data_IF_897333963909
#
_entry.id   IF_897333963909
#
_cell.length_a   1.000
_cell.length_b   1.000
_cell.length_c   1.000
_cell.angle_alpha   90.00
_cell.angle_beta   90.00
_cell.angle_gamma   90.00
#
_symmetry.space_group_name_H-M   'P 1'
#
loop_
_entity.id
_entity.type
_entity.pdbx_description
1 polymer ?
#
# COMPACT_ATOMS: atom_id res chain seq x y z
N UNK A 1 17.38 4.89 35.32
CA UNK A 1 16.23 4.94 34.29
C UNK A 1 15.75 5.45 32.61
N UNK A 2 16.78 3.98 31.74
CA UNK A 2 16.23 4.69 30.69
C UNK A 2 14.75 4.77 30.58
N UNK A 3 14.47 6.04 29.71
CA UNK A 3 13.56 6.33 29.46
C UNK A 3 13.24 5.64 28.06
N UNK A 4 12.77 4.27 28.19
CA UNK A 4 11.92 4.06 26.88
C UNK A 4 10.97 5.32 25.77
N UNK A 5 11.98 5.70 24.76
CA UNK A 5 11.13 6.47 23.94
C UNK A 5 10.06 5.76 22.93
N UNK A 6 8.74 5.51 23.73
CA UNK A 6 8.24 4.80 22.36
C UNK A 6 7.85 5.23 21.30
N UNK A 7 8.48 3.87 20.43
CA UNK A 7 8.63 4.57 19.13
C UNK A 7 7.69 5.09 18.32
N UNK A 8 7.40 5.93 17.50
CA UNK A 8 6.30 6.69 17.14
C UNK A 8 5.73 6.18 15.94
N UNK A 9 4.26 5.43 15.81
CA UNK A 9 4.04 5.49 14.38
C UNK A 9 3.81 6.19 13.48
N UNK A 10 4.81 5.75 12.35
CA UNK A 10 4.37 6.84 11.23
C UNK A 10 2.96 6.62 10.05
N UNK A 11 2.08 6.06 10.61
CA UNK A 11 0.54 5.82 10.63
C UNK A 11 -0.10 5.02 11.98
N UNK A 12 -1.40 6.28 12.12
CA UNK A 12 -1.85 5.63 12.92
C UNK A 12 -3.43 5.46 12.94
N UNK A 13 -4.33 4.91 12.49
CA UNK A 13 -5.63 4.55 12.65
C UNK A 13 -5.92 4.62 13.77
N UNK A 14 -6.98 5.81 13.93
CA UNK A 14 -8.04 5.49 15.56
C UNK A 14 -9.36 5.52 15.46
N UNK A 15 -9.80 4.21 15.30
CA UNK A 15 -11.19 4.01 15.58
C UNK A 15 -11.68 4.60 14.28
N UNK A 16 -11.41 4.23 13.18
CA UNK A 16 -11.80 4.38 12.20
C UNK A 16 -13.15 4.43 11.50
N UNK A 17 -14.39 5.06 11.11
CA UNK A 17 -15.40 4.39 9.86
C UNK A 17 -15.59 5.16 8.35
N UNK A 18 -15.56 4.48 7.60
CA UNK A 18 -16.17 5.22 6.29
C UNK A 18 -17.64 4.39 5.87
N UNK A 19 -18.18 5.06 6.10
CA UNK A 19 -19.66 5.33 5.27
C UNK A 19 -19.93 6.26 3.83
N UNK A 20 -20.22 5.39 2.54
CA UNK A 20 -20.73 5.97 1.88
C UNK A 20 -22.19 5.63 1.91
N UNK A 21 -22.62 6.73 1.18
CA UNK A 21 -24.37 6.94 0.52
C UNK A 21 -24.27 6.70 -1.04
N UNK A 22 -24.90 5.74 -1.02
CA UNK A 22 -25.34 4.82 -2.45
C UNK A 22 -26.65 6.20 -3.06
N UNK A 23 -26.53 6.02 -3.96
CA UNK A 23 -28.18 6.49 -4.88
C UNK A 23 -28.79 5.90 -5.26
N UNK A 24 -28.90 4.04 -4.99
CA UNK A 24 -29.75 3.35 -5.37
C UNK A 24 -30.19 3.21 -3.87
N UNK A 25 -31.60 3.61 -4.29
CA UNK A 25 -32.57 3.79 -2.90
C UNK A 25 -33.84 5.00 -3.19
N UNK A 26 -34.83 5.54 -2.07
CA UNK A 26 -35.49 6.47 -2.52
C UNK A 26 -35.00 7.96 -2.69
N UNK A 27 -35.26 8.83 -3.40
CA UNK A 27 -34.34 10.57 -3.00
C UNK A 27 -34.78 10.35 -1.88
N UNK A 28 -35.43 10.47 -0.78
CA UNK A 28 -35.56 10.89 0.55
C UNK A 28 -34.44 9.69 1.56
N UNK A 29 -33.92 8.42 1.27
CA UNK A 29 -33.61 7.52 1.95
C UNK A 29 -32.06 6.56 1.11
N UNK A 30 -31.52 7.76 1.19
CA UNK A 30 -29.84 6.95 0.42
C UNK A 30 -29.77 5.82 1.44
N UNK A 31 -29.37 4.65 0.49
CA UNK A 31 -28.66 3.61 1.36
C UNK A 31 -27.25 3.67 1.86
N UNK A 32 -27.06 3.38 3.03
CA UNK A 32 -25.33 3.66 3.47
C UNK A 32 -24.85 2.28 3.62
N UNK A 33 -23.71 2.33 2.87
CA UNK A 33 -22.42 1.10 2.78
C UNK A 33 -21.65 1.26 3.76
N UNK A 34 -21.39 0.79 4.80
CA UNK A 34 -20.43 0.72 5.84
C UNK A 34 -19.41 0.28 5.58
N UNK A 35 -18.18 1.21 4.83
CA UNK A 35 -17.14 0.29 4.05
C UNK A 35 -15.78 -0.37 4.78
N UNK A 36 -15.82 0.57 6.25
CA UNK A 36 -14.69 0.39 7.00
C UNK A 36 -15.54 0.71 8.38
N UNK A 37 -15.53 -0.17 9.77
CA UNK A 37 -15.96 0.10 10.50
C UNK A 37 -14.88 -0.28 12.33
N UNK A 38 -15.06 1.15 12.50
CA UNK A 38 -14.02 0.63 13.94
C UNK A 38 -12.49 0.26 13.86
N UNK A 39 -11.98 0.46 12.92
CA UNK A 39 -10.53 -0.30 12.64
C UNK A 39 -9.44 0.70 12.98
N UNK A 40 -8.98 0.15 14.01
CA UNK A 40 -7.68 1.14 14.89
C UNK A 40 -6.56 -0.19 14.13
N UNK A 41 -5.25 0.70 13.38
CA UNK A 41 -4.15 -0.17 13.10
C UNK A 41 -2.85 1.23 13.47
N UNK A 42 -1.56 0.65 13.52
CA UNK A 42 -0.54 1.58 13.51
C UNK A 42 0.27 0.39 12.90
N UNK A 43 1.14 1.20 12.28
CA UNK A 43 1.84 1.08 11.28
C UNK A 43 3.54 1.67 11.98
N UNK A 44 3.98 0.95 12.46
CA UNK A 44 5.91 1.17 13.08
C UNK A 44 6.62 1.23 12.09
N UNK A 45 7.80 1.83 12.59
CA UNK A 45 8.75 2.14 11.29
C UNK A 45 9.55 1.22 11.50
N UNK A 46 9.88 0.21 9.75
CA UNK A 46 10.21 -1.28 9.39
C UNK A 46 9.44 -1.62 9.65
N UNK A 47 8.37 -1.66 9.99
CA UNK A 47 7.49 -2.72 9.93
C UNK A 47 6.58 -2.82 8.83
N UNK A 48 6.68 -4.17 8.07
CA UNK A 48 5.28 -4.44 7.03
C UNK A 48 4.16 -5.36 7.77
N UNK A 49 3.52 -4.29 7.24
CA UNK A 49 1.48 -4.91 7.78
C UNK A 49 1.04 -5.56 6.66
N UNK A 50 0.40 -6.94 6.29
CA UNK A 50 -0.15 -7.78 5.42
C UNK A 50 -1.45 -7.40 5.75
N UNK A 51 -2.27 -6.73 5.27
CA UNK A 51 -3.86 -6.38 4.95
C UNK A 51 -4.31 -7.65 3.71
N UNK A 52 -5.44 -8.53 4.21
CA UNK A 52 -6.11 -9.37 3.95
C UNK A 52 -7.50 -9.42 3.66
N UNK A 53 -8.06 -10.34 2.65
CA UNK A 53 -9.62 -10.48 2.76
C UNK A 53 -10.55 -10.70 1.87
N UNK A 54 -11.80 -10.64 1.55
CA UNK A 54 -12.17 -10.88 0.40
C UNK A 54 -12.27 -9.70 0.01
N UNK A 55 -13.12 -9.79 -1.73
CA UNK A 55 -13.12 -8.45 -2.41
C UNK A 55 -14.46 -7.86 -1.73
N UNK A 56 -13.84 -6.60 -1.91
CA UNK A 56 -15.09 -5.55 -1.21
C UNK A 56 -15.04 -5.25 0.72
N UNK A 57 -14.36 -6.17 0.80
CA UNK A 57 -14.42 -6.42 2.72
C UNK A 57 -13.69 -4.74 2.99
N UNK A 58 -13.54 -4.17 2.42
CA UNK A 58 -12.96 -2.52 2.83
C UNK A 58 -11.11 -2.06 2.73
N UNK A 59 -10.43 -3.16 2.33
CA UNK A 59 -9.15 -3.16 2.12
C UNK A 59 -8.74 -1.82 1.84
N UNK A 60 -9.07 -1.13 0.54
CA UNK A 60 -8.68 -0.71 -0.73
C UNK A 60 -8.98 0.92 0.00
N UNK A 61 -10.76 0.74 0.75
CA UNK A 61 -11.18 1.64 1.75
C UNK A 61 -10.27 2.46 2.43
N UNK A 62 -9.63 1.14 3.18
CA UNK A 62 -8.63 1.60 4.59
C UNK A 62 -7.14 2.00 4.04
N UNK A 63 -6.73 1.43 2.91
CA UNK A 63 -5.77 1.97 2.13
C UNK A 63 -5.76 3.64 1.87
N UNK A 64 -7.20 3.98 1.18
CA UNK A 64 -7.34 5.32 0.70
C UNK A 64 -7.37 6.35 1.76
N UNK A 65 -7.71 5.58 3.25
CA UNK A 65 -7.85 6.50 4.03
C UNK A 65 -6.60 7.14 4.72
N UNK A 66 -5.63 5.75 4.70
CA UNK A 66 -4.11 6.03 4.94
C UNK A 66 -3.05 6.84 4.10
N UNK A 67 -3.73 6.76 2.91
CA UNK A 67 -2.81 7.51 1.84
C UNK A 67 -3.19 9.49 2.00
N UNK A 68 -4.62 9.45 3.27
CA UNK A 68 -5.00 10.85 2.75
C UNK A 68 -5.88 11.04 1.01
N UNK A 69 -6.60 9.93 0.54
CA UNK A 69 -7.02 9.97 -0.53
C UNK A 69 -8.88 10.09 -0.13
N UNK A 70 -8.90 9.75 1.23
CA UNK A 70 -10.73 9.36 1.56
C UNK A 70 -10.38 10.02 2.62
N UNK A 71 -11.66 10.81 3.42
CA UNK A 71 -11.56 11.09 4.53
C UNK A 71 -12.43 10.13 5.51
N UNK A 72 -12.18 9.64 6.60
CA UNK A 72 -12.78 8.70 7.48
C UNK A 72 -14.23 10.20 7.96
N UNK A 73 -15.29 8.85 8.21
CA UNK A 73 -16.73 9.38 8.21
C UNK A 73 -16.62 10.02 10.02
N UNK A 74 -15.49 9.17 10.73
CA UNK A 74 -15.52 9.05 11.89
C UNK A 74 -14.20 8.57 12.14
N UNK A 75 -13.85 9.00 13.78
CA UNK A 75 -12.32 8.58 14.61
C UNK A 75 -11.12 9.44 13.53
N UNK A 76 -10.04 9.37 14.18
CA UNK A 76 -8.74 9.97 13.67
C UNK A 76 -7.72 9.08 12.76
N UNK A 77 -7.23 9.89 11.98
CA UNK A 77 -5.95 9.59 11.16
C UNK A 77 -5.02 10.35 12.10
N UNK A 78 -3.62 9.70 12.32
CA UNK A 78 -2.15 10.57 12.73
C UNK A 78 -1.23 10.22 11.35
N UNK A 79 -0.69 11.06 11.12
CA UNK A 79 1.04 10.70 10.52
C UNK A 79 2.19 11.09 11.56
N UNK A 80 3.23 10.31 11.76
CA UNK A 80 3.90 10.62 12.97
C UNK A 80 3.49 11.77 13.62
N UNK A 81 2.50 11.33 14.25
CA UNK A 81 1.56 12.09 15.62
C UNK A 81 1.29 13.24 15.00
N UNK A 82 0.71 13.41 13.87
CA UNK A 82 0.44 14.52 13.46
C UNK A 82 -1.11 14.22 13.23
N UNK A 83 -2.33 14.76 13.58
CA UNK A 83 -3.39 14.98 13.34
C UNK A 83 -3.98 15.53 11.78
N UNK A 84 -4.49 14.40 10.69
CA UNK A 84 -4.45 14.64 9.44
C UNK A 84 -5.78 14.10 8.87
N UNK A 85 -6.68 13.93 9.83
CA UNK A 85 -8.20 13.87 9.87
C UNK A 85 -8.87 14.58 9.10
N UNK A 86 -8.62 15.69 8.87
CA UNK A 86 -9.14 16.95 8.46
C UNK A 86 -8.19 17.36 7.15
N UNK A 87 -9.10 16.79 6.49
CA UNK A 87 -7.60 17.05 4.75
C UNK A 87 -7.70 18.42 4.23
N UNK A 88 -6.59 19.09 4.01
CA UNK A 88 -6.33 20.75 3.91
C UNK A 88 -5.21 20.13 2.57
N UNK A 89 -5.36 21.51 1.82
CA UNK A 89 -3.86 21.53 0.41
C UNK A 89 -2.66 21.05 1.13
N UNK A 90 -2.35 22.01 2.24
CA UNK A 90 -1.46 21.67 2.88
C UNK A 90 -0.93 20.20 3.66
N UNK A 91 -1.82 19.76 4.38
CA UNK A 91 -1.52 18.54 5.27
C UNK A 91 -1.72 17.68 3.36
N UNK A 92 -2.44 17.64 2.54
CA UNK A 92 -1.84 16.86 1.79
C UNK A 92 -0.66 16.73 1.25
N UNK A 93 -0.08 17.69 1.16
CA UNK A 93 1.48 17.80 0.35
C UNK A 93 2.47 17.12 1.80
N UNK A 94 2.12 17.09 2.91
CA UNK A 94 2.82 16.70 3.95
C UNK A 94 2.56 15.21 3.87
N UNK A 95 1.47 14.51 4.12
CA UNK A 95 0.98 12.87 3.71
C UNK A 95 1.76 12.57 2.54
N UNK A 96 1.80 13.11 1.30
CA UNK A 96 2.44 13.13 0.23
C UNK A 96 3.90 13.09 0.68
N UNK A 97 4.29 13.84 1.45
CA UNK A 97 5.91 13.40 1.67
C UNK A 97 6.29 12.18 2.66
N UNK A 98 5.23 11.76 3.50
CA UNK A 98 5.49 10.90 4.87
C UNK A 98 4.96 9.33 3.57
N UNK A 99 4.12 9.17 3.18
CA UNK A 99 3.47 8.01 2.40
C UNK A 99 3.20 8.12 0.88
N UNK A 100 3.23 7.02 0.66
CA UNK A 100 3.47 7.00 -1.34
C UNK A 100 2.40 5.89 -1.00
N UNK A 101 2.02 5.32 -2.46
CA UNK A 101 1.14 4.50 -3.06
C UNK A 101 1.70 3.95 -4.47
N UNK A 102 1.35 2.79 -4.27
CA UNK A 102 1.66 1.69 -5.65
C UNK A 102 0.65 0.97 -6.05
N UNK A 103 -0.09 1.61 -6.66
CA UNK A 103 -1.46 1.13 -7.61
C UNK A 103 -2.20 -0.07 -7.71
N UNK A 104 -2.74 -0.66 -7.73
CA UNK A 104 -2.80 -2.21 -8.64
C UNK A 104 -1.98 -1.99 -9.72
N UNK A 105 -2.83 -1.25 -10.61
CA UNK A 105 -2.72 -1.28 -11.89
C UNK A 105 -2.03 -0.21 -12.53
N UNK A 106 -0.54 -0.21 -12.65
CA UNK A 106 0.24 0.65 -13.12
C UNK A 106 0.01 1.42 -14.74
N UNK A 107 -0.54 0.77 -15.45
CA UNK A 107 -1.11 1.32 -16.77
C UNK A 107 -2.07 2.21 -16.70
N UNK A 108 -3.10 2.18 -15.62
CA UNK A 108 -3.56 3.24 -15.37
C UNK A 108 -2.83 4.50 -14.21
N UNK A 109 -1.95 3.78 -13.36
CA UNK A 109 -1.48 4.99 -12.22
C UNK A 109 -0.69 5.86 -13.20
N UNK A 110 0.30 5.35 -14.33
CA UNK A 110 1.47 6.19 -15.26
C UNK A 110 0.51 6.75 -16.40
N UNK A 111 1.24 7.71 -16.46
CA UNK A 111 0.34 8.81 -17.64
C UNK A 111 1.27 8.40 -18.92
N UNK A 112 -0.10 7.99 -19.87
CA UNK A 112 0.67 7.36 -21.22
C UNK A 112 0.80 7.95 -22.04
N UNK A 113 1.33 9.96 -22.16
CA UNK A 113 1.78 10.67 -22.63
C UNK A 113 3.07 11.43 -22.28
N UNK A 114 3.15 10.73 -21.16
CA UNK A 114 4.77 11.33 -20.16
C UNK A 114 5.65 9.95 -20.37
N UNK A 115 7.08 10.42 -21.12
CA UNK A 115 8.23 9.49 -20.83
C UNK A 115 8.32 9.24 -19.54
N UNK A 116 8.83 8.18 -19.02
CA UNK A 116 9.51 7.65 -17.91
C UNK A 116 10.08 8.56 -16.82
N UNK A 117 10.62 9.54 -17.39
CA UNK A 117 11.74 10.58 -16.58
C UNK A 117 10.82 11.01 -15.93
N UNK A 118 9.68 12.26 -16.97
CA UNK A 118 9.24 13.16 -16.36
C UNK A 118 8.06 12.87 -15.46
N UNK A 119 7.23 11.14 -15.67
CA UNK A 119 7.14 10.95 -14.36
C UNK A 119 7.26 10.70 -12.98
N UNK A 120 8.92 10.10 -13.22
CA UNK A 120 9.75 10.43 -11.58
C UNK A 120 9.87 12.07 -12.00
N UNK A 121 10.27 12.86 -12.20
CA UNK A 121 10.54 14.08 -12.41
C UNK A 121 9.08 14.83 -11.68
N UNK A 122 7.77 14.53 -12.07
CA UNK A 122 6.55 15.53 -11.46
C UNK A 122 6.47 15.39 -10.07
N UNK A 123 6.81 14.58 -9.07
CA UNK A 123 6.36 14.29 -7.68
C UNK A 123 7.55 15.56 -6.98
N UNK A 124 8.73 15.62 -7.60
CA UNK A 124 9.78 16.59 -7.22
C UNK A 124 9.24 17.72 -7.33
N UNK A 125 9.23 17.80 -8.60
CA UNK A 125 8.49 19.27 -9.29
C UNK A 125 7.49 20.11 -8.19
N UNK A 126 6.51 18.99 -8.19
CA UNK A 126 4.79 19.16 -7.47
C UNK A 126 5.39 19.54 -5.89
N UNK A 127 6.26 19.20 -5.34
CA UNK A 127 6.99 18.79 -3.59
C UNK A 127 7.90 20.04 -3.77
N UNK A 128 8.58 20.35 -4.76
CA UNK A 128 9.44 21.96 -4.81
C UNK A 128 10.32 21.49 -4.22
N UNK A 129 10.95 20.11 -4.22
CA UNK A 129 12.12 18.86 -4.21
C UNK A 129 13.89 19.52 -4.62
N UNK A 130 14.30 19.92 -3.92
CA UNK A 130 16.26 20.19 -4.71
C UNK A 130 16.30 21.40 -5.74
N UNK A 131 17.39 21.12 -6.67
CA UNK A 131 17.50 21.90 -7.54
C UNK A 131 17.27 20.42 -8.37
N UNK A 132 17.37 21.34 -10.34
CA UNK A 132 17.77 20.44 -11.01
C UNK A 132 18.52 19.44 -11.38
N UNK A 133 19.57 19.70 -10.77
CA UNK A 133 20.53 18.93 -10.61
C UNK A 133 20.36 17.66 -9.80
N UNK A 134 19.93 17.82 -8.43
CA UNK A 134 19.67 16.89 -7.41
C UNK A 134 18.67 16.05 -8.05
N UNK A 135 17.38 16.55 -8.56
CA UNK A 135 16.60 15.75 -9.44
C UNK A 135 17.10 15.02 -9.93
N UNK A 136 17.97 15.33 -11.35
CA UNK A 136 18.27 14.14 -12.37
C UNK A 136 19.12 13.40 -11.41
N UNK A 137 19.51 13.32 -10.39
CA UNK A 137 20.62 12.91 -10.08
C UNK A 137 19.96 11.92 -8.87
N UNK A 138 18.59 12.37 -8.64
CA UNK A 138 17.51 11.16 -7.88
C UNK A 138 16.85 10.18 -9.08
N UNK A 139 16.59 10.73 -10.10
CA UNK A 139 16.22 9.93 -10.83
C UNK A 139 17.02 9.02 -11.50
N UNK A 140 18.04 9.30 -11.70
CA UNK A 140 19.22 8.30 -11.86
C UNK A 140 19.37 7.23 -11.19
N UNK A 141 19.26 7.53 -9.84
CA UNK A 141 19.48 6.43 -8.67
C UNK A 141 18.01 5.82 -8.41
N UNK A 142 17.07 6.26 -8.56
CA UNK A 142 15.91 5.75 -8.66
C UNK A 142 15.56 4.60 -9.52
N UNK A 143 16.06 4.64 -10.96
CA UNK A 143 16.36 3.86 -11.75
C UNK A 143 17.04 2.77 -11.70
N UNK A 144 18.34 2.88 -11.38
CA UNK A 144 18.96 1.76 -9.98
C UNK A 144 18.58 1.28 -9.49
N UNK A 145 17.85 2.29 -8.27
CA UNK A 145 17.16 0.64 -7.45
C UNK A 145 15.68 -0.04 -7.91
N UNK A 146 15.21 0.04 -8.84
CA UNK A 146 14.21 -0.56 -9.09
C UNK A 146 15.13 -1.30 -10.17
N UNK A 147 16.09 -1.28 -10.77
CA UNK A 147 16.42 -2.32 -11.71
C UNK A 147 16.10 -2.00 -13.22
N UNK A 148 15.41 -0.66 -13.63
CA UNK A 148 15.88 -0.12 -14.99
C UNK A 148 16.67 0.22 -15.76
N UNK A 149 16.94 -0.04 -17.15
CA UNK A 149 17.74 0.14 -18.03
C UNK A 149 17.71 1.85 -18.24
N UNK A 150 18.60 2.64 -17.88
CA UNK A 150 19.18 3.85 -18.13
C UNK A 150 17.77 4.26 -19.78
N UNK A 151 18.28 3.84 -20.46
CA UNK A 151 16.69 3.76 -21.66
C UNK A 151 15.67 3.73 -21.78
N UNK A 152 15.18 3.54 -20.56
CA UNK A 152 13.76 3.50 -20.25
C UNK A 152 13.59 4.87 -19.91
N UNK A 153 13.80 5.33 -19.00
CA UNK A 153 13.53 6.67 -19.32
C UNK A 153 13.09 8.17 -20.20
N UNK A 154 13.65 8.05 -21.08
CA UNK A 154 13.02 7.88 -22.58
C UNK A 154 12.12 7.40 -23.25
N UNK A 155 11.40 6.26 -22.85
CA UNK A 155 10.12 5.46 -22.96
C UNK A 155 8.88 6.01 -22.20
N UNK A 156 7.76 5.85 -23.62
CA UNK A 156 6.64 5.91 -22.80
C UNK A 156 6.12 4.95 -22.25
N UNK A 157 5.13 4.86 -21.30
CA UNK A 157 4.45 3.76 -20.89
C UNK A 157 3.95 2.46 -21.06
N UNK A 158 3.64 2.66 -22.75
CA UNK A 158 2.88 1.78 -24.09
C UNK A 158 4.35 1.10 -24.47
N UNK A 159 5.27 1.36 -23.89
CA UNK A 159 6.56 1.00 -24.57
C UNK A 159 7.20 -0.01 -24.09
N UNK A 160 7.09 -0.56 -23.02
CA UNK A 160 7.34 -1.11 -21.51
C UNK A 160 6.56 -2.33 -21.47
N UNK A 161 7.17 -3.50 -20.97
CA UNK A 161 6.56 -4.62 -20.63
C UNK A 161 5.83 -4.13 -18.91
N UNK A 162 5.09 -5.13 -18.74
CA UNK A 162 3.85 -4.85 -17.61
C UNK A 162 4.88 -4.81 -16.49
N UNK A 163 5.68 -5.53 -16.31
CA UNK A 163 7.02 -5.62 -14.65
C UNK A 163 7.99 -4.46 -15.03
N UNK A 164 8.08 -4.01 -16.45
CA UNK A 164 8.89 -2.59 -16.12
C UNK A 164 7.96 -1.31 -16.03
N UNK A 165 6.71 -1.71 -16.27
CA UNK A 165 5.79 -0.45 -15.50
C UNK A 165 5.65 -0.62 -14.05
N UNK A 166 5.66 -1.68 -13.79
CA UNK A 166 5.39 -1.57 -12.32
C UNK A 166 6.50 -0.97 -11.94
N UNK A 167 7.94 -1.49 -12.08
CA UNK A 167 9.25 -0.87 -11.56
C UNK A 167 9.25 0.77 -11.58
N UNK A 168 8.45 1.00 -12.85
CA UNK A 168 8.24 2.28 -12.78
C UNK A 168 7.42 2.93 -11.92
N UNK A 169 6.54 2.61 -11.57
CA UNK A 169 5.02 3.67 -10.68
C UNK A 169 5.84 2.69 -9.11
N UNK A 170 6.38 2.11 -9.09
CA UNK A 170 7.36 2.02 -7.66
C UNK A 170 8.66 3.07 -7.22
N UNK A 171 8.99 3.17 -8.40
CA UNK A 171 10.01 4.17 -8.22
C UNK A 171 9.77 5.54 -8.24
N UNK A 172 8.53 6.30 -8.99
CA UNK A 172 7.68 7.38 -8.72
C UNK A 172 7.11 7.11 -7.10
N UNK A 173 6.66 6.08 -6.38
CA UNK A 173 6.26 6.25 -5.21
C UNK A 173 7.56 6.35 -4.67
N UNK A 174 9.06 6.31 -4.64
CA UNK A 174 10.32 6.45 -4.06
C UNK A 174 10.70 8.08 -4.13
N UNK A 175 10.30 8.40 -4.93
CA UNK A 175 11.14 9.65 -5.13
C UNK A 175 10.96 10.62 -4.13
N UNK A 176 9.99 10.85 -3.41
CA UNK A 176 10.15 11.78 -2.42
C UNK A 176 10.84 11.22 -1.19
N UNK A 177 11.34 10.05 -1.08
CA UNK A 177 11.80 8.95 0.16
C UNK A 177 10.62 9.66 1.57
N UNK A 178 9.87 8.28 0.98
CA UNK A 178 8.59 8.10 1.93
C UNK A 178 8.86 7.51 2.74
N UNK A 179 8.70 7.72 4.05
CA UNK A 179 8.67 6.51 5.43
C UNK A 179 8.06 5.42 5.24
N UNK A 180 6.86 5.38 4.49
CA UNK A 180 6.43 4.78 4.43
C UNK A 180 5.35 4.38 2.78
N UNK A 181 5.21 3.25 2.39
CA UNK A 181 4.35 2.67 0.88
C UNK A 181 3.33 1.86 1.32
N UNK A 182 2.43 2.49 0.60
CA UNK A 182 1.07 1.44 0.33
C UNK A 182 1.11 1.18 -0.62
N UNK A 183 0.90 -0.27 -0.88
CA UNK A 183 1.29 -1.24 -1.94
C UNK A 183 -0.21 -1.75 -1.90
N UNK A 184 -1.29 -1.60 -2.93
CA UNK A 184 -2.89 -1.66 -3.02
C UNK A 184 -2.57 -3.26 -3.90
N UNK A 185 -2.54 -4.23 -4.11
CA UNK A 185 -2.57 -5.55 -5.02
C UNK A 185 -1.28 -5.44 -6.33
N UNK A 186 -0.15 -5.05 -5.67
CA UNK A 186 1.15 -4.63 -6.29
C UNK A 186 1.57 -5.23 -7.54
N UNK A 187 0.70 -6.61 -7.60
CA UNK A 187 1.09 -7.81 -8.55
C UNK A 187 0.15 -8.21 -9.26
N UNK A 188 -1.00 -8.11 -9.18
CA UNK A 188 -2.09 -8.72 -9.50
C UNK A 188 -2.67 -9.17 -10.95
N UNK A 189 -1.79 -7.80 -11.85
CA UNK A 189 -2.05 -7.51 -13.26
C UNK A 189 -0.56 -8.52 -13.69
N UNK A 190 0.47 -9.06 -12.79
CA UNK A 190 1.66 -9.81 -13.84
C UNK A 190 1.21 -11.07 -13.93
N UNK A 191 2.26 -11.42 -14.62
CA UNK A 191 2.43 -13.11 -14.44
C UNK A 191 3.54 -13.35 -12.72
N UNK A 192 3.18 -14.88 -13.16
CA UNK A 192 3.89 -15.64 -11.56
C UNK A 192 5.32 -15.25 -11.86
N UNK A 193 6.21 -15.16 -12.89
CA UNK A 193 7.58 -15.12 -13.11
C UNK A 193 8.18 -13.74 -12.54
N UNK A 194 7.72 -12.59 -13.24
CA UNK A 194 7.60 -11.33 -13.15
C UNK A 194 7.17 -10.87 -11.27
N UNK A 195 5.37 -11.51 -10.99
CA UNK A 195 5.33 -11.22 -9.63
C UNK A 195 6.46 -11.53 -8.99
N UNK A 196 7.18 -12.62 -8.31
CA UNK A 196 8.18 -12.80 -7.77
C UNK A 196 9.54 -11.62 -8.11
N UNK A 197 9.50 -11.43 -8.84
CA UNK A 197 10.82 -10.15 -9.13
C UNK A 197 10.02 -9.06 -8.28
N UNK A 198 8.81 -8.36 -8.67
CA UNK A 198 8.44 -7.66 -8.06
C UNK A 198 8.29 -7.27 -6.47
N UNK A 199 7.76 -8.57 -5.96
CA UNK A 199 7.94 -9.28 -4.32
C UNK A 199 9.57 -9.15 -3.62
N UNK A 200 10.35 -9.59 -4.73
CA UNK A 200 11.96 -9.68 -4.37
C UNK A 200 12.12 -7.76 -4.00
N UNK A 201 11.89 -7.59 -5.27
CA UNK A 201 12.55 -5.38 -5.04
C UNK A 201 11.64 -5.27 -4.16
N UNK A 202 10.25 -5.13 -3.94
CA UNK A 202 9.92 -5.01 -2.75
C UNK A 202 10.56 -4.65 -1.38
N UNK A 203 10.93 -6.24 -1.25
CA UNK A 203 11.15 -6.65 0.00
C UNK A 203 12.61 -5.83 0.47
N UNK A 204 13.81 -6.41 -1.10
CA UNK A 204 15.39 -5.16 -1.06
C UNK A 204 14.93 -3.85 -0.36
N UNK A 205 14.23 -3.33 -1.61
CA UNK A 205 14.02 -1.96 -1.01
C UNK A 205 13.62 -1.55 -0.09
N UNK A 206 12.80 -2.50 0.95
CA UNK A 206 12.28 -2.26 2.43
C UNK A 206 13.51 -2.57 3.24
N UNK A 207 14.39 -3.46 2.80
CA UNK A 207 15.67 -3.31 3.97
C UNK A 207 16.67 -2.32 3.71
N UNK A 208 16.75 -1.91 2.18
CA UNK A 208 17.84 -0.99 2.14
C UNK A 208 17.51 0.29 2.32
N UNK A 209 16.17 0.90 1.66
CA UNK A 209 16.03 1.96 2.35
C UNK A 209 15.28 2.17 3.87
N UNK A 210 15.10 1.03 4.78
CA UNK A 210 14.26 1.55 5.94
C UNK A 210 12.97 1.57 6.58
N UNK A 211 12.20 1.00 4.90
CA UNK A 211 10.97 1.30 4.75
C UNK A 211 10.00 0.69 5.73
N UNK A 212 8.67 1.06 5.95
CA UNK A 212 7.58 0.35 6.38
C UNK A 212 6.42 0.54 5.14
N UNK A 213 6.11 -0.61 5.17
CA UNK A 213 4.81 -1.14 3.89
C UNK A 213 3.40 -1.13 4.67
N UNK A 214 2.64 -0.76 3.98
CA UNK A 214 0.80 -1.46 3.70
C UNK A 214 1.39 -2.57 2.31
N UNK A 215 1.60 -3.69 2.45
CA UNK A 215 0.91 -4.50 1.65
C UNK A 215 -0.54 -5.37 1.38
N UNK A 216 -1.03 -4.38 0.40
CA UNK A 216 -2.80 -4.98 0.33
C UNK A 216 -2.94 -6.70 -0.58
N UNK A 217 -3.04 -7.45 -0.21
CA UNK A 217 -3.58 -8.36 -1.86
C UNK A 217 -4.58 -9.14 -0.77
N UNK A 218 -5.44 -9.84 -2.43
CA UNK A 218 -6.30 -11.30 -1.89
C UNK A 218 -5.39 -12.24 -1.90
N UNK A 219 -4.02 -12.47 -2.34
CA UNK A 219 -3.22 -13.46 -2.51
C UNK A 219 -2.68 -13.78 -1.29
N UNK A 220 -3.11 -14.96 -0.09
CA UNK A 220 -2.42 -15.05 1.19
C UNK A 220 -1.00 -15.33 0.97
N UNK A 221 -0.91 -16.18 0.44
CA UNK A 221 0.64 -16.53 0.25
C UNK A 221 1.22 -15.33 0.29
N UNK A 222 1.32 -14.45 -1.12
CA UNK A 222 2.29 -13.22 -1.20
C UNK A 222 2.01 -12.57 0.10
N UNK A 223 1.17 -11.91 0.77
CA UNK A 223 1.00 -11.32 1.64
C UNK A 223 1.82 -12.35 3.06
N UNK A 224 1.47 -13.66 3.27
CA UNK A 224 2.80 -14.35 4.31
C UNK A 224 4.39 -13.81 3.94
N UNK A 225 4.55 -14.11 2.85
CA UNK A 225 6.02 -14.14 2.31
C UNK A 225 6.82 -12.64 2.80
N UNK A 226 5.78 -11.44 2.48
CA UNK A 226 5.91 -9.83 2.71
C UNK A 226 6.11 -9.50 3.83
N UNK A 227 5.29 -9.74 4.43
CA UNK A 227 4.68 -9.23 5.75
C UNK A 227 5.03 -9.64 7.29
N UNK A 228 5.77 -8.67 8.32
CA UNK A 228 6.01 -9.13 9.71
C UNK A 228 4.75 -9.44 10.62
N UNK A 229 3.37 -8.66 10.11
CA UNK A 229 2.30 -8.55 10.54
C UNK A 229 1.32 -8.86 9.65
N UNK A 230 -0.17 -9.54 10.29
CA UNK A 230 -1.20 -9.33 9.10
C UNK A 230 -1.97 -8.83 9.96
N UNK A 231 -3.04 -8.37 8.87
CA UNK A 231 -4.45 -7.92 9.48
C UNK A 231 -5.59 -8.64 8.60
N UNK A 232 -6.36 -9.22 9.12
CA UNK A 232 -7.65 -9.86 8.48
C UNK A 232 -8.82 -9.25 8.24
N UNK A 233 -8.99 -8.47 7.20
CA UNK A 233 -10.39 -7.68 7.07
C UNK A 233 -11.87 -8.36 7.01
N UNK A 234 -12.51 -8.16 7.35
CA UNK A 234 -14.27 -8.60 6.61
C UNK A 234 -15.33 -7.94 7.02
N UNK A 235 -16.13 -7.74 5.79
CA UNK A 235 -16.99 -7.23 6.06
C UNK A 235 -16.67 -4.99 7.17
N UNK A 236 -15.61 -4.92 6.71
CA UNK A 236 -15.52 -3.42 6.44
C UNK A 236 -14.58 -3.29 8.41
N UNK A 237 -14.21 -4.41 8.96
CA UNK A 237 -13.95 -4.74 10.32
C UNK A 237 -12.54 -5.61 10.52
N UNK A 238 -11.66 -5.54 11.57
CA UNK A 238 -10.34 -6.33 11.77
C UNK A 238 -10.67 -7.54 12.09
N UNK A 239 -10.64 -8.40 11.64
CA UNK A 239 -11.58 -9.80 12.49
C UNK A 239 -10.25 -10.55 12.93
N UNK A 240 -8.50 -10.24 12.70
CA UNK A 240 -7.42 -10.52 13.62
C UNK A 240 -6.69 -9.68 12.88
N UNK A 241 -5.63 -9.41 14.22
CA UNK A 241 -4.27 -8.85 13.78
C UNK A 241 -3.56 -9.40 14.61
N UNK A 242 -2.16 -9.80 14.18
CA UNK A 242 -1.04 -10.57 14.81
C UNK A 242 0.40 -10.63 13.82
N UNK A 243 1.15 -11.05 14.55
CA UNK A 243 2.36 -11.30 13.86
C UNK A 243 2.04 -12.50 12.62
N UNK A 244 2.93 -12.71 11.80
CA UNK A 244 2.01 -13.05 10.18
C UNK A 244 2.39 -14.60 10.79
N UNK A 245 3.34 -15.09 11.40
CA UNK A 245 3.63 -16.57 11.56
C UNK A 245 1.99 -17.16 12.97
N UNK A 246 2.12 -16.42 13.82
CA UNK A 246 0.47 -16.75 14.14
C UNK A 246 -0.61 -16.64 13.66
N UNK A 247 -0.84 -15.73 12.90
CA UNK A 247 -2.06 -15.58 12.21
C UNK A 247 -1.97 -16.87 11.62
N UNK A 248 -1.17 -17.25 10.42
CA UNK A 248 -0.79 -18.33 9.82
C UNK A 248 -1.21 -20.00 10.48
N UNK A 249 -0.27 -19.71 11.41
CA UNK A 249 -0.13 -21.24 12.31
C UNK A 249 -0.94 -21.43 13.16
N UNK A 250 -1.95 -20.83 13.93
CA UNK A 250 -2.68 -20.55 14.87
C UNK A 250 -3.72 -19.60 14.88
N UNK A 251 -4.09 -19.43 13.74
CA UNK A 251 -5.52 -18.23 13.58
C UNK A 251 -6.11 -18.94 14.81
N UNK A 252 -6.78 -17.56 15.52
CA UNK A 252 -7.94 -17.58 16.31
C UNK A 252 -9.39 -17.69 15.74
N UNK A 253 -9.48 -16.33 15.02
CA UNK A 253 -10.77 -16.04 14.59
C UNK A 253 -11.27 -17.20 13.18
N UNK A 254 -12.61 -17.16 13.36
CA UNK A 254 -13.04 -18.87 12.88
C UNK A 254 -13.02 -17.99 10.86
N UNK A 255 -13.13 -16.50 10.50
CA UNK A 255 -13.25 -16.44 9.22
C UNK A 255 -11.46 -16.28 8.82
N UNK A 256 -10.79 -15.97 9.59
CA UNK A 256 -9.31 -16.38 8.88
C UNK A 256 -9.05 -17.80 9.11
N UNK A 257 -9.33 -18.60 9.64
CA UNK A 257 -9.46 -20.01 9.57
C UNK A 257 -10.37 -20.62 8.05
N UNK A 258 -11.05 -20.30 8.30
CA UNK A 258 -12.10 -20.02 6.77
C UNK A 258 -11.47 -20.03 5.27
N UNK A 259 -10.67 -18.30 5.58
CA UNK A 259 -10.21 -17.95 4.51
C UNK A 259 -8.76 -18.37 4.43
N UNK A 260 -8.29 -19.23 5.53
CA UNK A 260 -6.79 -19.58 5.46
C UNK A 260 -6.64 -21.02 4.60
N UNK A 261 -7.65 -22.15 5.33
CA UNK A 261 -8.29 -23.26 4.47
C UNK A 261 -8.93 -23.20 3.00
N UNK A 262 -9.46 -21.93 2.74
CA UNK A 262 -9.96 -21.66 1.04
C UNK A 262 -8.75 -21.37 -0.02
N UNK A 263 -7.18 -21.42 0.91
CA UNK A 263 -6.50 -20.71 -0.13
C UNK A 263 -5.35 -21.71 -0.56
N UNK A 264 -5.08 -22.05 -2.06
CA UNK A 264 -4.11 -23.34 -2.42
C UNK A 264 -3.07 -23.68 -1.48
N UNK A 265 -2.85 -24.70 -1.05
CA UNK A 265 -1.83 -24.89 -0.02
C UNK A 265 -0.91 -25.56 -0.80
N UNK A 266 0.42 -24.34 -1.21
CA UNK A 266 1.52 -25.28 -1.44
C UNK A 266 2.31 -26.52 -1.10
N UNK A 267 1.32 -26.67 0.47
CA UNK A 267 2.56 -27.78 1.06
C UNK A 267 1.45 -29.05 0.75
N UNK A 268 0.37 -28.89 0.83
CA UNK A 268 -0.05 -30.28 0.28
C UNK A 268 -1.12 -29.90 -0.99
N UNK A 269 -1.11 -30.08 -1.84
CA UNK A 269 -1.77 -30.24 -2.98
C UNK A 269 -2.77 -31.30 -2.37
N UNK A 270 -3.73 -31.07 -2.54
CA UNK A 270 -5.31 -32.07 -2.68
C UNK A 270 -5.12 -32.94 -3.53
N UNK A 271 -4.60 -34.07 -3.37
CA UNK A 271 -4.50 -35.44 -4.24
C UNK A 271 -6.55 -35.60 -4.10
N UNK A 272 -6.76 -35.25 -5.78
CA UNK A 272 -8.06 -35.11 -6.31
C UNK A 272 -8.47 -36.63 -5.72
N UNK A 273 -9.89 -36.50 -5.10
CA UNK A 273 -10.78 -37.22 -5.23
C UNK A 273 -11.37 -37.51 -6.83
#
# INVERSE_FOLDING_TARGET
MATTTEEQPIIFLDDISVTFKTRTGSIFKPNKVHAVQNVSLKLMPGETIGIVGESGCGKSTTANVMCGLQSPTSGHVYFKGMDVTKRTPELRKQIGRVVSVVFQDPATALNPRMIVKDQLMDPLLVHKVGTEEEREARINELVGLVGLPHSALRALPGQLSGGQRQRVAIARALSLNPSAIIADEPTSALDVSVRAQILNLLTDLKSELGLSMIFISHDIQTVRYVSDRIIVMNHGQIMEDGPAKQVFEHPTDSYTKTLLGAAPSLLHPKLGE
#
